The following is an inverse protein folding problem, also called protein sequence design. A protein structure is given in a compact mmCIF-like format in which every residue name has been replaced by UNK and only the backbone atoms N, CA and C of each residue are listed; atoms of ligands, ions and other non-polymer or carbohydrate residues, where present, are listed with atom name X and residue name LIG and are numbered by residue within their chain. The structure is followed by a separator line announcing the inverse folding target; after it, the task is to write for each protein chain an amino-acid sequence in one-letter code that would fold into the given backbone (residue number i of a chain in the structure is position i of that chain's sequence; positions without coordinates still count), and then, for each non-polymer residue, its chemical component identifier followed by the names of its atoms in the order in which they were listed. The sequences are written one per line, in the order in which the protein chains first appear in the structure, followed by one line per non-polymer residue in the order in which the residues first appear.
data_IF_768086808098
#
_entry.id   IF_768086808098
#
_cell.length_a   1.000
_cell.length_b   1.000
_cell.length_c   1.000
_cell.angle_alpha   90.00
_cell.angle_beta   90.00
_cell.angle_gamma   90.00
#
_symmetry.space_group_name_H-M   'P 1'
#
loop_
_entity.id
_entity.type
_entity.pdbx_description
1 polymer ?
#
# COMPACT_ATOMS: atom_id res chain seq x y z
N UNK A 1 -13.39 -82.51 -45.69
CA UNK A 1 -14.59 -83.47 -45.01
C UNK A 1 -15.84 -82.95 -44.49
N UNK A 2 -16.71 -82.85 -44.99
CA UNK A 2 -18.31 -82.95 -43.81
C UNK A 2 -18.34 -81.14 -43.12
N UNK A 3 -19.49 -80.42 -42.97
CA UNK A 3 -19.85 -79.74 -43.71
C UNK A 3 -20.63 -78.44 -42.57
N UNK A 4 -21.34 -77.50 -42.77
CA UNK A 4 -22.22 -76.53 -43.17
C UNK A 4 -22.45 -75.93 -41.27
N UNK A 5 -22.52 -74.62 -41.60
CA UNK A 5 -23.88 -73.40 -40.81
C UNK A 5 -24.39 -73.43 -39.35
N UNK A 6 -23.92 -71.98 -39.11
CA UNK A 6 -25.43 -71.68 -38.61
C UNK A 6 -26.29 -72.21 -37.20
N UNK A 7 -26.74 -71.33 -36.29
CA UNK A 7 -27.22 -70.42 -36.03
C UNK A 7 -27.46 -69.25 -34.74
N UNK A 8 -27.97 -68.50 -34.92
CA UNK A 8 -28.39 -68.07 -33.64
C UNK A 8 -29.28 -68.41 -32.65
N UNK A 9 -29.95 -67.78 -31.63
CA UNK A 9 -31.48 -67.73 -30.28
C UNK A 9 -31.65 -68.84 -29.80
N UNK A 10 -32.25 -68.34 -28.41
CA UNK A 10 -33.19 -67.47 -27.74
C UNK A 10 -33.75 -68.38 -26.76
N UNK A 11 -34.20 -67.81 -25.56
CA UNK A 11 -35.03 -67.90 -25.30
C UNK A 11 -35.07 -70.09 -23.97
N UNK A 12 -35.61 -69.64 -22.87
CA UNK A 12 -36.13 -68.66 -21.67
C UNK A 12 -36.20 -69.42 -19.97
N UNK A 13 -36.67 -70.01 -19.27
CA UNK A 13 -38.11 -69.33 -18.85
C UNK A 13 -38.09 -69.88 -17.15
N UNK A 14 -37.77 -68.58 -16.20
CA UNK A 14 -38.87 -68.41 -14.65
C UNK A 14 -39.52 -67.65 -14.89
N UNK A 15 -41.08 -67.57 -14.51
CA UNK A 15 -41.86 -66.90 -14.44
C UNK A 15 -42.13 -67.45 -13.03
N UNK A 16 -42.77 -66.26 -11.60
CA UNK A 16 -43.52 -66.40 -11.03
C UNK A 16 -43.74 -64.78 -10.90
N UNK A 17 -45.26 -64.63 -10.91
CA UNK A 17 -45.95 -63.47 -10.70
C UNK A 17 -46.86 -63.55 -9.40
N UNK A 18 -46.98 -62.55 -8.72
CA UNK A 18 -48.20 -62.27 -7.77
C UNK A 18 -47.75 -60.89 -7.11
N UNK A 19 -48.60 -59.86 -7.73
CA UNK A 19 -48.62 -58.56 -7.09
C UNK A 19 -49.82 -58.46 -6.30
N UNK A 20 -49.69 -57.54 -5.30
CA UNK A 20 -50.59 -56.95 -4.46
C UNK A 20 -50.00 -55.23 -3.68
N UNK A 21 -51.05 -54.47 -4.54
CA UNK A 21 -50.74 -52.64 -3.75
C UNK A 21 -52.14 -52.12 -3.41
N UNK A 22 -51.25 -52.07 -2.10
CA UNK A 22 -52.14 -50.78 -1.75
C UNK A 22 -51.27 -50.51 -0.05
N UNK A 23 -51.00 -49.47 0.48
CA UNK A 23 -52.15 -47.98 0.18
C UNK A 23 -50.56 -47.34 0.32
N UNK A 24 -50.42 -46.22 -0.53
CA UNK A 24 -49.62 -44.62 -0.64
C UNK A 24 -49.55 -43.87 0.76
N UNK A 25 -48.88 -43.51 1.50
CA UNK A 25 -48.59 -42.07 2.65
C UNK A 25 -47.45 -41.70 3.05
N UNK A 26 -47.60 -41.03 3.08
CA UNK A 26 -46.50 -40.04 4.50
C UNK A 26 -45.19 -39.88 3.51
N UNK A 27 -44.19 -39.70 2.95
CA UNK A 27 -42.79 -39.58 3.15
C UNK A 27 -42.18 -39.13 3.86
N UNK A 28 -41.40 -40.01 4.99
CA UNK A 28 -40.43 -39.35 5.59
C UNK A 28 -38.72 -40.16 5.41
N UNK A 29 -37.87 -39.21 5.29
CA UNK A 29 -36.35 -39.93 5.01
C UNK A 29 -35.58 -40.37 5.81
N UNK A 30 -35.47 -41.49 5.78
CA UNK A 30 -33.96 -42.60 6.88
C UNK A 30 -32.87 -42.10 6.59
N UNK A 31 -32.69 -41.24 8.11
CA UNK A 31 -31.11 -40.26 7.89
C UNK A 31 -29.77 -41.26 7.82
N UNK A 32 -29.26 -40.51 6.53
CA UNK A 32 -28.13 -41.13 6.49
C UNK A 32 -27.04 -40.52 7.17
N UNK A 33 -25.99 -41.47 8.34
CA UNK A 33 -25.03 -40.35 9.17
C UNK A 33 -23.82 -40.20 8.33
N UNK A 34 -24.10 -38.58 8.92
CA UNK A 34 -22.51 -38.36 8.44
C UNK A 34 -21.16 -38.47 9.07
N UNK A 35 -20.94 -38.80 7.96
CA UNK A 35 -19.11 -38.81 8.25
C UNK A 35 -18.67 -37.97 8.38
N UNK A 36 -17.94 -37.73 9.57
CA UNK A 36 -17.21 -36.62 10.28
C UNK A 36 -16.05 -36.43 9.18
N UNK A 37 -15.78 -35.45 7.87
CA UNK A 37 -14.38 -35.13 7.60
C UNK A 37 -13.65 -34.45 8.66
N UNK A 38 -12.89 -35.13 9.31
CA UNK A 38 -11.53 -33.89 10.05
C UNK A 38 -11.64 -32.91 9.44
N UNK A 39 -11.60 -31.63 10.48
CA UNK A 39 -10.69 -30.49 10.07
C UNK A 39 -9.23 -30.75 10.15
N UNK A 40 -8.60 -30.21 9.15
CA UNK A 40 -7.15 -30.48 8.79
C UNK A 40 -6.00 -28.87 8.98
N UNK A 41 -6.60 -28.57 9.28
CA UNK A 41 -5.80 -26.96 9.55
C UNK A 41 -5.48 -26.65 10.81
N UNK A 42 -4.07 -27.31 10.91
CA UNK A 42 -3.06 -26.89 12.24
C UNK A 42 -2.18 -25.57 11.99
N UNK A 43 -2.79 -24.29 12.23
CA UNK A 43 -2.32 -23.04 11.92
C UNK A 43 -1.17 -23.14 13.52
N UNK A 44 -0.26 -23.81 13.49
CA UNK A 44 0.79 -23.66 15.01
C UNK A 44 2.25 -22.46 14.37
N UNK A 45 2.15 -21.74 13.31
CA UNK A 45 3.15 -20.70 12.96
C UNK A 45 2.43 -19.28 13.26
N UNK A 46 3.03 -18.12 14.04
CA UNK A 46 2.39 -17.05 14.53
C UNK A 46 3.25 -15.97 14.37
N UNK A 47 2.90 -14.66 13.16
CA UNK A 47 3.27 -13.39 13.87
C UNK A 47 3.73 -12.74 14.83
N UNK A 48 4.53 -12.20 15.52
CA UNK A 48 4.60 -12.07 16.62
C UNK A 48 5.03 -10.06 16.34
N UNK A 49 4.28 -9.58 17.01
CA UNK A 49 4.34 -8.25 17.32
C UNK A 49 5.80 -7.58 17.11
N UNK A 50 6.34 -6.76 16.49
CA UNK A 50 8.04 -6.12 16.76
C UNK A 50 8.50 -5.85 18.08
N UNK A 51 10.00 -5.81 17.92
CA UNK A 51 10.57 -5.31 19.04
C UNK A 51 10.81 -6.12 20.59
N UNK A 52 11.46 -6.11 21.34
CA UNK A 52 11.40 -6.63 22.51
C UNK A 52 10.54 -7.77 23.09
N UNK A 53 9.32 -7.61 22.84
CA UNK A 53 8.67 -9.05 22.83
C UNK A 53 9.63 -10.13 22.10
N UNK A 54 9.93 -9.82 21.39
CA UNK A 54 10.51 -11.15 20.50
C UNK A 54 11.32 -12.35 21.55
N UNK A 55 12.57 -11.59 22.41
CA UNK A 55 13.36 -12.33 23.48
C UNK A 55 12.23 -12.40 24.74
N UNK A 56 11.19 -11.75 25.13
CA UNK A 56 10.36 -12.13 26.00
C UNK A 56 9.37 -13.24 25.76
N UNK A 57 8.76 -12.72 24.55
CA UNK A 57 7.93 -14.23 24.24
C UNK A 57 8.91 -15.79 23.96
N UNK A 58 9.90 -15.20 23.68
CA UNK A 58 11.11 -16.69 23.68
C UNK A 58 11.08 -17.21 24.74
N UNK A 59 11.23 -16.20 25.81
CA UNK A 59 11.80 -16.71 27.20
C UNK A 59 10.42 -17.26 27.47
N UNK A 60 8.99 -16.89 27.46
CA UNK A 60 7.83 -17.74 27.90
C UNK A 60 7.39 -18.84 27.01
N UNK A 61 7.69 -18.71 26.18
CA UNK A 61 7.45 -20.19 25.19
C UNK A 61 8.50 -20.96 26.28
N UNK A 62 10.01 -21.03 26.33
CA UNK A 62 11.01 -21.75 26.60
C UNK A 62 9.99 -22.03 28.64
N UNK A 63 9.75 -21.46 28.60
CA UNK A 63 8.94 -21.46 30.18
C UNK A 63 7.16 -22.49 30.05
N UNK A 64 7.20 -22.49 28.82
CA UNK A 64 5.97 -23.85 28.46
C UNK A 64 4.41 -22.89 28.16
N UNK A 65 4.65 -21.67 28.51
CA UNK A 65 3.02 -20.94 28.24
C UNK A 65 3.06 -20.91 26.65
N UNK A 66 1.84 -21.43 25.93
CA UNK A 66 1.38 -21.51 24.88
C UNK A 66 1.06 -20.14 23.91
N UNK A 67 1.47 -20.17 22.58
CA UNK A 67 1.08 -19.04 21.92
C UNK A 67 -0.04 -18.38 22.50
N UNK A 68 -0.90 -19.06 22.57
CA UNK A 68 -2.51 -18.61 23.15
C UNK A 68 -2.72 -17.82 24.57
N UNK A 69 -1.86 -18.29 25.41
CA UNK A 69 -1.57 -17.88 26.55
C UNK A 69 -0.93 -16.46 26.28
N UNK A 70 -0.32 -16.38 25.35
CA UNK A 70 0.52 -15.17 25.28
C UNK A 70 -0.43 -13.71 23.97
N UNK A 71 -1.47 -14.84 23.93
CA UNK A 71 -2.61 -13.51 23.21
C UNK A 71 -1.79 -13.63 21.48
N UNK A 72 -1.29 -14.07 21.07
CA UNK A 72 -0.24 -14.43 19.70
C UNK A 72 -1.32 -14.87 18.35
N UNK A 73 -2.31 -15.55 18.57
CA UNK A 73 -3.12 -16.33 17.47
C UNK A 73 -3.79 -15.30 16.98
N UNK A 74 -3.41 -14.78 15.63
CA UNK A 74 -4.16 -14.01 14.84
C UNK A 74 -4.90 -15.24 14.07
N UNK A 75 -5.70 -15.08 14.20
CA UNK A 75 -6.73 -16.35 13.07
C UNK A 75 -7.30 -15.62 11.83
N UNK A 76 -6.51 -14.90 11.45
CA UNK A 76 -6.68 -13.65 10.28
C UNK A 76 -6.01 -15.01 9.03
N UNK A 77 -7.10 -15.83 8.69
CA UNK A 77 -7.26 -16.29 7.27
C UNK A 77 -7.62 -15.05 6.29
N UNK A 78 -6.95 -14.56 5.68
CA UNK A 78 -7.02 -13.79 4.42
C UNK A 78 -7.45 -14.03 3.53
N UNK A 79 -8.88 -14.64 3.48
CA UNK A 79 -9.51 -14.85 1.96
C UNK A 79 -9.08 -14.28 0.94
N UNK A 80 -8.78 -15.71 -0.38
CA UNK A 80 -8.07 -14.57 -1.37
C UNK A 80 -9.71 -14.60 -2.39
N UNK A 81 -9.59 -13.53 -1.82
CA UNK A 81 -11.30 -12.50 -2.51
C UNK A 81 -10.65 -11.58 -3.48
N UNK A 82 -10.44 -11.45 -4.84
CA UNK A 82 -10.47 -10.56 -5.91
C UNK A 82 -11.79 -9.38 -4.94
N UNK A 83 -10.90 -8.23 -4.74
CA UNK A 83 -11.34 -7.18 -4.63
C UNK A 83 -11.67 -6.46 -5.88
N UNK A 84 -12.96 -5.65 -5.94
CA UNK A 84 -13.21 -4.32 -6.77
C UNK A 84 -11.84 -3.41 -6.60
N UNK A 85 -11.75 -2.68 -8.04
CA UNK A 85 -11.05 -1.07 -8.13
C UNK A 85 -11.09 -0.08 -6.93
N UNK A 86 -12.58 -0.03 -7.14
CA UNK A 86 -13.09 1.07 -6.00
C UNK A 86 -13.25 0.44 -4.18
N UNK A 87 -13.03 -0.87 -3.95
CA UNK A 87 -12.90 -1.47 -2.85
C UNK A 87 -11.73 -1.17 -2.49
N UNK A 88 -10.32 -1.61 -3.14
CA UNK A 88 -9.03 -1.28 -2.62
C UNK A 88 -8.53 0.32 -2.64
N UNK A 89 -9.34 1.06 -3.38
CA UNK A 89 -9.21 2.85 -3.33
C UNK A 89 -9.74 3.12 -2.17
N UNK A 90 -10.88 2.49 -1.94
CA UNK A 90 -11.04 3.03 -0.48
C UNK A 90 -10.71 2.55 1.16
N UNK A 91 -9.81 1.39 0.78
CA UNK A 91 -9.20 1.09 1.60
C UNK A 91 -7.89 1.40 1.95
N UNK A 92 -7.41 2.06 0.45
CA UNK A 92 -6.01 2.76 0.75
C UNK A 92 -6.26 4.40 0.77
N UNK A 93 -7.19 4.58 0.42
CA UNK A 93 -7.43 5.92 1.21
C UNK A 93 -8.36 6.42 2.99
N UNK A 94 -7.80 5.29 3.36
CA UNK A 94 -8.46 4.90 4.66
C UNK A 94 -7.49 4.79 5.52
N UNK A 95 -6.24 4.72 5.24
CA UNK A 95 -4.77 4.83 6.22
C UNK A 95 -4.82 6.15 6.30
N UNK A 96 -4.19 6.46 7.58
CA UNK A 96 -4.39 7.72 8.73
C UNK A 96 -2.30 8.42 8.06
N UNK A 97 -1.60 7.16 7.78
CA UNK A 97 -0.35 7.49 7.33
C UNK A 97 0.15 8.32 6.89
N UNK A 98 0.77 10.04 7.20
CA UNK A 98 1.46 10.49 6.40
C UNK A 98 2.66 10.95 6.58
N UNK A 99 3.49 11.23 4.95
CA UNK A 99 4.77 11.69 5.03
C UNK A 99 5.28 12.55 4.63
N UNK A 100 6.34 13.51 4.49
CA UNK A 100 7.21 14.88 4.45
C UNK A 100 7.99 14.28 3.34
N UNK A 101 7.18 14.66 1.67
CA UNK A 101 8.13 14.75 0.52
C UNK A 101 9.23 15.49 1.07
N UNK A 102 10.72 14.78 1.08
CA UNK A 102 11.84 15.48 1.68
C UNK A 102 12.52 15.83 0.13
N UNK A 103 12.62 16.95 0.05
CA UNK A 103 13.90 17.62 -1.12
C UNK A 103 15.42 17.50 -0.94
N UNK A 104 16.59 17.55 -1.65
CA UNK A 104 17.47 18.06 -1.24
C UNK A 104 17.42 19.77 -1.81
N UNK A 105 18.61 20.33 -0.52
CA UNK A 105 18.56 21.76 -1.21
C UNK A 105 19.46 22.06 -2.62
N UNK A 106 19.04 22.82 -3.34
CA UNK A 106 19.48 22.78 -5.34
C UNK A 106 20.51 23.69 -4.96
N UNK A 107 21.18 24.01 -5.95
CA UNK A 107 21.93 25.29 -6.58
C UNK A 107 21.90 26.03 -7.66
N UNK A 108 21.34 27.05 -7.78
CA UNK A 108 20.67 27.88 -8.61
C UNK A 108 22.24 28.51 -9.40
N UNK A 109 22.60 28.57 -10.22
CA UNK A 109 23.69 29.27 -11.12
C UNK A 109 23.53 30.63 -11.15
N UNK A 110 24.43 31.46 -11.23
CA UNK A 110 23.96 32.87 -10.63
C UNK A 110 23.46 33.30 -12.23
N UNK A 111 22.06 34.06 -12.52
CA UNK A 111 21.63 34.42 -13.46
C UNK A 111 20.77 33.51 -14.33
N UNK A 112 20.30 32.26 -13.77
CA UNK A 112 19.64 31.50 -14.17
C UNK A 112 18.52 31.56 -13.63
N UNK A 113 17.20 31.36 -14.65
CA UNK A 113 15.48 31.07 -14.27
C UNK A 113 15.51 30.29 -12.83
N UNK A 114 14.84 30.29 -11.86
CA UNK A 114 14.30 29.24 -10.75
C UNK A 114 13.57 28.12 -12.05
N UNK A 115 14.14 26.76 -11.09
CA UNK A 115 13.48 25.45 -11.92
C UNK A 115 13.40 24.39 -10.42
N UNK A 116 12.20 23.94 -10.69
CA UNK A 116 12.03 22.72 -10.05
C UNK A 116 13.32 21.54 -9.63
N UNK A 117 13.37 21.39 -8.17
CA UNK A 117 15.07 21.00 -7.89
C UNK A 117 14.61 19.32 -8.65
N UNK A 118 15.89 18.47 -8.66
CA UNK A 118 15.77 17.15 -9.50
C UNK A 118 15.14 16.27 -8.14
N UNK A 119 14.29 15.53 -8.36
CA UNK A 119 13.43 14.26 -8.03
C UNK A 119 14.21 12.98 -7.75
N UNK A 120 15.92 13.20 -6.95
CA UNK A 120 16.63 12.26 -7.24
C UNK A 120 16.98 11.25 -5.90
N UNK A 121 16.55 11.88 -4.53
CA UNK A 121 16.52 11.12 -3.45
C UNK A 121 15.13 10.91 -2.80
N UNK A 122 14.00 11.06 -3.71
CA UNK A 122 12.82 10.42 -3.58
C UNK A 122 12.70 9.03 -3.19
N UNK A 123 13.82 8.51 -4.26
CA UNK A 123 14.67 7.11 -4.72
C UNK A 123 15.73 6.60 -3.55
N UNK A 124 15.36 7.73 -2.35
CA UNK A 124 16.44 7.30 -1.15
C UNK A 124 15.86 5.80 -0.77
N UNK A 125 16.41 4.36 -0.68
CA UNK A 125 16.26 3.24 -0.44
C UNK A 125 16.31 3.03 1.04
N UNK A 126 15.14 2.77 1.36
CA UNK A 126 15.49 2.21 2.75
C UNK A 126 16.23 1.20 2.97
N UNK A 127 17.24 1.20 4.73
CA UNK A 127 18.23 -0.04 4.54
C UNK A 127 17.74 -1.06 5.51
N UNK A 128 18.25 -2.21 5.69
CA UNK A 128 17.34 -3.03 6.38
C UNK A 128 17.82 -2.82 8.31
N UNK A 129 18.75 -2.35 7.83
CA UNK A 129 19.00 -1.64 9.37
C UNK A 129 18.27 -0.41 10.15
N UNK A 130 17.98 0.34 9.05
CA UNK A 130 16.63 1.61 9.18
C UNK A 130 15.61 0.93 9.55
N UNK A 131 15.25 0.16 8.83
CA UNK A 131 13.39 -0.68 9.23
C UNK A 131 13.28 -1.62 10.44
N UNK A 132 14.60 -1.93 10.66
CA UNK A 132 14.86 -2.78 11.95
C UNK A 132 14.99 -1.99 12.99
N UNK A 133 15.46 -0.27 13.26
CA UNK A 133 15.76 0.31 14.23
C UNK A 133 14.24 1.05 14.21
N UNK A 134 13.97 1.47 13.31
CA UNK A 134 12.72 2.24 13.46
C UNK A 134 11.45 1.04 13.74
N UNK A 135 11.60 -0.01 13.90
CA UNK A 135 10.38 -1.32 14.04
C UNK A 135 10.79 -1.07 16.27
N UNK A 136 11.65 -0.82 16.87
CA UNK A 136 12.01 -1.14 17.70
C UNK A 136 10.81 -0.15 18.50
N UNK A 137 10.47 -0.92 20.30
CA UNK A 137 8.83 -0.55 20.35
C UNK A 137 7.53 -0.21 19.92
N UNK A 138 7.74 -1.05 18.70
CA UNK A 138 6.49 -1.00 17.69
C UNK A 138 5.64 -2.41 17.85
N UNK A 139 4.19 -2.49 17.58
CA UNK A 139 3.18 -4.11 17.48
C UNK A 139 3.30 -3.12 15.64
N UNK A 140 3.01 -4.29 15.09
CA UNK A 140 2.32 -4.65 13.14
C UNK A 140 3.29 -3.42 12.83
N UNK A 141 4.45 -3.14 13.00
CA UNK A 141 5.49 -2.02 11.86
C UNK A 141 5.23 -2.27 10.45
N UNK A 142 4.67 -1.50 10.00
CA UNK A 142 4.88 -0.82 8.61
C UNK A 142 4.98 0.54 8.53
N UNK A 143 5.97 0.85 7.53
CA UNK A 143 6.51 2.38 7.72
C UNK A 143 6.71 2.69 5.66
N UNK A 144 5.90 3.11 5.54
CA UNK A 144 6.21 3.91 4.04
C UNK A 144 6.94 5.09 4.42
N UNK A 145 7.93 5.57 4.39
CA UNK A 145 9.05 6.71 4.10
C UNK A 145 8.40 7.57 2.80
N UNK A 146 7.69 7.16 1.85
CA UNK A 146 7.13 8.04 0.30
C UNK A 146 6.81 7.27 -0.45
N UNK A 147 6.10 7.28 -1.34
CA UNK A 147 5.28 6.77 -2.28
C UNK A 147 6.17 5.91 -3.09
N UNK A 148 7.22 5.76 -3.30
CA UNK A 148 8.56 4.50 -3.74
C UNK A 148 9.33 3.90 -3.08
N UNK A 149 9.41 4.04 -1.69
CA UNK A 149 9.97 3.39 -0.64
C UNK A 149 9.74 3.10 0.62
N UNK A 150 9.13 1.58 1.14
CA UNK A 150 8.35 1.14 2.44
C UNK A 150 9.14 0.43 2.80
N UNK A 151 8.90 -0.11 4.08
CA UNK A 151 9.19 -1.21 4.61
C UNK A 151 8.18 -2.06 5.57
N UNK A 152 8.43 -3.14 5.96
CA UNK A 152 7.79 -3.46 7.20
C UNK A 152 8.63 -5.04 7.75
N UNK A 153 8.29 -4.65 9.39
CA UNK A 153 9.33 -6.23 9.89
C UNK A 153 8.04 -6.71 11.01
N UNK A 154 8.70 -8.28 11.16
CA UNK A 154 7.56 -9.00 11.79
C UNK A 154 8.13 -10.28 12.64
N UNK A 155 8.14 -10.70 13.74
CA UNK A 155 8.91 -12.09 14.00
C UNK A 155 7.87 -12.79 13.67
N UNK A 156 8.26 -14.18 13.36
CA UNK A 156 7.69 -15.14 13.17
C UNK A 156 8.22 -16.51 13.99
N UNK A 157 7.16 -17.01 15.06
CA UNK A 157 7.50 -18.14 15.87
C UNK A 157 6.78 -19.10 15.31
N UNK A 158 7.42 -20.59 15.37
CA UNK A 158 6.99 -21.93 15.73
C UNK A 158 7.07 -22.49 16.79
N UNK A 159 5.84 -22.91 17.06
CA UNK A 159 5.85 -23.43 18.53
C UNK A 159 6.82 -24.64 18.86
N UNK A 160 7.07 -25.26 19.93
CA UNK A 160 7.63 -26.81 20.13
C UNK A 160 7.22 -27.58 19.61
N UNK A 161 7.97 -28.31 18.76
CA UNK A 161 7.09 -30.01 17.97
C UNK A 161 7.43 -31.21 19.17
N UNK A 162 8.27 -30.96 19.34
CA UNK A 162 8.89 -32.32 20.74
C UNK A 162 9.38 -30.97 22.31
N UNK A 163 9.30 -31.85 23.59
CA UNK A 163 9.64 -31.04 24.32
C UNK A 163 11.16 -30.33 24.31
N UNK A 164 12.10 -31.57 23.75
CA UNK A 164 13.50 -30.88 24.17
C UNK A 164 14.13 -30.46 22.60
N UNK A 165 12.95 -29.87 21.84
CA UNK A 165 13.98 -29.14 20.50
C UNK A 165 13.48 -27.46 20.59
N UNK A 166 12.31 -27.31 21.79
CA UNK A 166 12.23 -25.82 21.64
C UNK A 166 11.71 -24.85 20.66
N UNK A 167 11.46 -23.61 20.43
CA UNK A 167 10.63 -23.17 19.63
C UNK A 167 10.96 -22.92 18.17
N UNK A 168 10.74 -22.16 17.69
CA UNK A 168 11.81 -21.59 16.58
C UNK A 168 11.67 -19.88 16.42
N UNK A 169 12.17 -19.40 16.43
CA UNK A 169 11.78 -17.70 16.30
C UNK A 169 12.93 -17.30 15.08
N UNK A 170 12.38 -16.24 14.34
CA UNK A 170 13.13 -15.65 13.30
C UNK A 170 12.36 -14.57 13.03
N UNK A 171 13.44 -12.94 12.58
CA UNK A 171 12.72 -12.02 12.01
C UNK A 171 12.54 -11.86 10.73
N UNK A 172 11.46 -11.34 10.30
CA UNK A 172 11.41 -10.85 8.52
C UNK A 172 11.38 -9.42 8.50
N UNK A 173 12.24 -9.12 7.42
CA UNK A 173 12.36 -7.43 7.00
C UNK A 173 11.98 -7.69 5.51
N UNK A 174 11.20 -6.72 5.45
CA UNK A 174 10.96 -6.83 4.03
C UNK A 174 11.02 -5.18 3.74
N UNK A 175 11.48 -4.61 2.49
CA UNK A 175 11.70 -3.62 2.04
C UNK A 175 11.53 -3.35 0.49
N UNK A 176 10.36 -2.40 0.32
CA UNK A 176 9.62 -2.71 -1.18
C UNK A 176 9.91 -1.09 -1.69
N UNK A 177 10.91 -1.46 -3.16
CA UNK A 177 10.77 -0.41 -3.79
C UNK A 177 9.70 0.02 -5.15
N UNK A 178 8.78 0.91 -5.00
CA UNK A 178 8.29 1.41 -6.53
C UNK A 178 8.87 2.32 -7.24
N UNK A 179 8.20 2.09 -8.79
CA UNK A 179 8.66 2.60 -9.72
C UNK A 179 8.28 3.85 -9.95
N UNK A 180 8.99 4.46 -10.72
CA UNK A 180 9.00 5.90 -11.55
C UNK A 180 8.83 6.10 -13.37
N UNK A 181 8.50 5.54 -13.84
CA UNK A 181 8.58 5.19 -15.40
C UNK A 181 7.77 3.87 -15.43
N UNK A 182 7.77 2.86 -14.61
CA UNK A 182 7.09 1.66 -14.63
C UNK A 182 5.91 1.22 -14.31
N UNK A 183 5.31 -0.01 -14.41
CA UNK A 183 3.94 0.10 -13.52
C UNK A 183 4.89 -1.53 -12.63
N UNK A 184 5.99 -1.08 -12.09
CA UNK A 184 6.84 -2.46 -11.56
C UNK A 184 7.17 -1.82 -9.89
N UNK A 185 6.93 -3.03 -8.60
CA UNK A 185 6.88 -3.16 -7.48
C UNK A 185 8.47 -4.00 -7.27
N UNK A 186 9.52 -3.51 -6.98
CA UNK A 186 10.55 -4.76 -6.39
C UNK A 186 10.83 -4.43 -5.30
N UNK A 187 10.78 -6.09 -4.26
CA UNK A 187 11.05 -6.25 -2.81
C UNK A 187 12.29 -6.88 -2.69
N UNK A 188 12.78 -6.60 -1.92
CA UNK A 188 14.01 -7.06 -0.86
C UNK A 188 13.91 -7.41 0.16
N UNK A 189 14.06 -8.96 0.91
CA UNK A 189 13.94 -9.26 2.18
C UNK A 189 14.75 -10.04 2.84
N UNK A 190 15.04 -10.19 3.98
CA UNK A 190 15.94 -10.57 4.83
C UNK A 190 15.48 -11.40 5.96
N UNK A 191 15.87 -12.42 6.13
CA UNK A 191 15.41 -13.06 7.52
C UNK A 191 16.78 -13.37 8.05
N UNK A 192 16.57 -12.71 9.70
CA UNK A 192 17.71 -12.61 10.18
C UNK A 192 16.50 -12.99 12.17
N UNK A 193 18.27 -13.06 12.99
CA UNK A 193 17.66 -13.21 14.61
C UNK A 193 17.22 -14.17 14.22
N UNK A 194 17.74 -15.35 14.04
CA UNK A 194 17.39 -16.40 13.82
C UNK A 194 17.64 -17.28 15.49
N UNK A 195 16.70 -17.78 16.11
CA UNK A 195 16.82 -18.26 17.91
C UNK A 195 15.86 -19.66 17.60
N UNK A 196 16.39 -20.70 18.04
CA UNK A 196 15.99 -21.85 18.00
C UNK A 196 16.01 -23.12 19.38
N UNK A 197 15.17 -23.77 19.20
CA UNK A 197 15.89 -24.75 20.53
C UNK A 197 16.19 -24.12 21.88
N UNK A 198 17.32 -24.47 22.58
CA UNK A 198 17.77 -24.33 23.35
C UNK A 198 18.98 -23.60 23.40
N UNK A 199 19.66 -22.93 22.23
CA UNK A 199 20.78 -22.06 21.53
C UNK A 199 21.56 -22.07 23.12
N UNK A 200 22.54 -22.96 23.31
CA UNK A 200 23.82 -22.63 24.37
C UNK A 200 23.57 -23.67 25.65
N UNK A 201 22.48 -24.72 25.76
CA UNK A 201 22.21 -25.34 26.75
C UNK A 201 22.86 -26.59 26.28
N UNK A 202 23.73 -27.61 27.18
CA UNK A 202 24.05 -29.39 26.05
C UNK A 202 22.87 -30.02 26.61
N UNK A 203 22.58 -30.46 24.77
CA UNK A 203 21.56 -31.26 24.31
C UNK A 203 21.08 -30.68 23.07
N UNK A 204 21.30 -29.26 22.89
CA UNK A 204 21.47 -28.73 21.31
C UNK A 204 21.41 -29.85 20.47
N UNK A 205 20.66 -30.15 19.58
CA UNK A 205 21.03 -31.11 18.30
C UNK A 205 21.05 -30.25 17.00
N UNK A 206 20.90 -29.03 17.16
CA UNK A 206 20.95 -28.68 15.65
C UNK A 206 19.58 -28.98 14.80
N UNK A 207 18.33 -29.43 15.63
CA UNK A 207 17.56 -29.89 14.41
C UNK A 207 17.11 -29.12 13.57
N UNK A 208 16.73 -27.91 14.07
CA UNK A 208 15.97 -26.45 12.99
C UNK A 208 17.26 -26.40 12.20
N UNK A 209 18.46 -26.60 12.09
CA UNK A 209 19.27 -25.99 10.61
C UNK A 209 18.66 -26.53 9.34
N UNK A 210 18.11 -27.39 9.50
CA UNK A 210 17.69 -28.46 8.05
C UNK A 210 16.37 -27.99 8.06
N UNK A 211 15.41 -27.50 8.82
CA UNK A 211 14.53 -27.03 8.79
C UNK A 211 13.94 -25.94 7.61
N UNK A 212 13.20 -26.22 6.66
CA UNK A 212 13.24 -25.26 5.51
C UNK A 212 12.12 -24.06 6.16
N UNK A 213 12.61 -22.83 5.49
CA UNK A 213 11.76 -21.34 6.22
C UNK A 213 11.49 -21.11 3.81
N UNK A 214 9.94 -20.93 3.74
CA UNK A 214 10.03 -20.48 2.76
C UNK A 214 9.04 -19.11 2.61
N UNK A 215 9.27 -18.28 1.88
CA UNK A 215 8.86 -16.95 2.07
C UNK A 215 8.23 -16.68 0.35
N UNK A 216 7.26 -16.11 0.47
CA UNK A 216 6.26 -16.43 -0.78
C UNK A 216 5.47 -15.04 -0.67
N UNK A 217 5.26 -13.90 -1.61
CA UNK A 217 5.02 -12.52 -1.33
C UNK A 217 3.22 -12.65 -2.22
N UNK A 218 2.84 -13.46 -1.61
CA UNK A 218 1.48 -13.39 -2.08
C UNK A 218 0.47 -12.40 -2.67
N UNK A 219 0.77 -12.11 -3.97
CA UNK A 219 -0.09 -10.98 -4.23
C UNK A 219 -1.71 -11.19 -4.91
N UNK A 220 -2.31 -10.97 -4.58
CA UNK A 220 -4.13 -10.12 -4.71
C UNK A 220 -4.14 -8.63 -5.59
N UNK A 221 -4.19 -9.16 -7.26
CA UNK A 221 -4.94 -7.74 -7.87
C UNK A 221 -6.12 -7.62 -7.78
N UNK A 222 -6.55 -6.30 -8.36
CA UNK A 222 -8.01 -5.21 -8.87
C UNK A 222 -8.66 -6.47 -9.56
N UNK A 223 -8.21 -7.15 -10.65
CA UNK A 223 -8.62 -8.06 -11.57
C UNK A 223 -9.23 -7.19 -13.13
N UNK A 224 -9.77 -7.71 -13.68
CA UNK A 224 -10.29 -7.48 -15.15
C UNK A 224 -8.88 -7.65 -16.21
N UNK A 225 -7.56 -7.24 -15.48
CA UNK A 225 -6.38 -7.41 -16.12
C UNK A 225 -5.27 -8.17 -15.20
N UNK A 226 -4.27 -8.63 -16.24
CA UNK A 226 -3.47 -9.17 -15.54
C UNK A 226 -2.44 -8.61 -14.88
N UNK A 227 -2.47 -8.31 -13.61
CA UNK A 227 -1.70 -7.95 -12.17
C UNK A 227 -0.75 -8.92 -11.64
N UNK A 228 -0.02 -8.73 -10.45
CA UNK A 228 0.82 -9.60 -9.61
C UNK A 228 1.64 -10.25 -11.17
N UNK A 229 2.05 -10.05 -12.25
CA UNK A 229 2.77 -10.47 -13.12
C UNK A 229 4.40 -10.77 -12.59
N UNK A 230 5.12 -11.56 -12.75
CA UNK A 230 6.91 -11.70 -12.49
C UNK A 230 6.95 -12.04 -10.61
N UNK A 231 5.56 -12.86 -10.07
CA UNK A 231 5.76 -14.14 -9.28
C UNK A 231 6.55 -15.08 -9.57
N UNK A 232 7.68 -15.74 -8.56
CA UNK A 232 8.43 -16.78 -8.69
C UNK A 232 7.76 -17.70 -7.77
N UNK A 233 6.91 -17.93 -7.39
CA UNK A 233 6.91 -18.71 -6.23
C UNK A 233 7.25 -18.60 -5.26
N UNK A 234 7.61 -19.36 -3.85
CA UNK A 234 8.16 -19.48 -2.77
C UNK A 234 9.71 -19.42 -2.82
N UNK A 235 10.96 -18.40 -2.45
CA UNK A 235 11.81 -18.73 -2.23
C UNK A 235 12.47 -19.38 -1.18
N UNK A 236 12.75 -20.94 -0.80
CA UNK A 236 12.98 -21.48 0.16
C UNK A 236 14.49 -21.80 0.14
N UNK A 237 14.69 -21.79 1.87
CA UNK A 237 16.28 -22.38 1.85
C UNK A 237 16.13 -22.82 3.58
N UNK A 238 17.44 -23.74 3.71
CA UNK A 238 17.35 -24.34 5.17
C UNK A 238 17.35 -22.81 6.40
N UNK A 239 17.35 -23.28 7.19
CA UNK A 239 17.87 -22.36 8.15
C UNK A 239 19.13 -22.04 8.03
N UNK A 240 20.32 -22.80 8.33
CA UNK A 240 21.59 -22.69 7.73
C UNK A 240 21.75 -22.15 6.89
N UNK A 241 21.07 -22.07 5.37
CA UNK A 241 21.47 -21.35 4.36
C UNK A 241 21.06 -19.70 4.49
N UNK A 242 19.66 -19.63 5.04
CA UNK A 242 19.51 -18.33 5.75
C UNK A 242 20.48 -17.57 6.57
N UNK A 243 21.00 -18.28 7.06
CA UNK A 243 22.09 -18.06 8.28
C UNK A 243 23.45 -17.62 7.29
N UNK A 244 23.77 -18.32 6.40
CA UNK A 244 24.71 -17.95 5.57
C UNK A 244 24.69 -16.96 4.21
N UNK A 245 23.03 -16.90 3.98
CA UNK A 245 22.33 -16.46 2.69
C UNK A 245 21.19 -15.25 3.57
N UNK A 246 21.32 -14.54 4.07
CA UNK A 246 20.29 -14.10 4.60
C UNK A 246 18.94 -13.17 3.90
N UNK A 247 19.25 -12.80 2.64
CA UNK A 247 18.60 -11.63 1.74
C UNK A 247 18.32 -12.39 0.56
N UNK A 248 16.77 -12.19 -0.22
CA UNK A 248 16.45 -13.01 -1.32
C UNK A 248 15.88 -11.37 -2.04
N UNK A 249 15.16 -11.55 -3.34
CA UNK A 249 14.93 -10.51 -3.52
C UNK A 249 13.77 -10.73 -4.97
N UNK A 250 13.11 -10.05 -6.00
CA UNK A 250 12.22 -10.46 -6.44
C UNK A 250 11.10 -9.52 -7.03
N UNK A 251 10.10 -8.99 -7.83
CA UNK A 251 9.10 -8.11 -8.57
C UNK A 251 7.92 -8.19 -9.22
N UNK A 252 7.70 -7.64 -9.29
CA UNK A 252 6.13 -7.86 -9.32
C UNK A 252 5.56 -6.64 -10.14
N UNK A 253 5.05 -7.06 -11.44
CA UNK A 253 4.43 -6.03 -12.44
C UNK A 253 2.62 -6.11 -12.73
N UNK A 254 2.38 -5.15 -12.85
CA UNK A 254 0.88 -4.73 -13.36
C UNK A 254 0.61 -4.47 -15.05
N UNK A 255 -0.02 -5.24 -15.89
CA UNK A 255 -0.41 -4.69 -17.24
C UNK A 255 -0.73 -3.43 -17.33
N UNK A 256 -0.66 -2.49 -18.06
CA UNK A 256 -1.73 -1.66 -18.55
C UNK A 256 -2.94 -1.92 -18.50
N UNK A 257 -4.05 -1.46 -17.95
CA UNK A 257 -5.69 -1.58 -18.50
C UNK A 257 -6.03 -0.94 -19.54
N UNK A 258 -7.14 -1.33 -19.97
CA UNK A 258 -7.47 -0.61 -21.08
C UNK A 258 -8.32 0.86 -20.40
N UNK A 259 -8.14 2.05 -21.18
CA UNK A 259 -7.97 3.25 -20.73
C UNK A 259 -10.32 3.10 -20.54
N UNK A 260 -11.05 3.34 -19.39
CA UNK A 260 -12.53 3.70 -19.42
C UNK A 260 -12.31 5.30 -18.72
N UNK A 261 -13.77 5.73 -18.95
CA UNK A 261 -14.13 7.07 -18.23
C UNK A 261 -14.25 7.40 -17.11
N UNK A 262 -14.69 5.99 -16.33
CA UNK A 262 -14.25 5.60 -14.95
C UNK A 262 -12.40 5.24 -14.48
N UNK A 263 -12.11 5.28 -15.43
CA UNK A 263 -10.53 4.59 -15.09
C UNK A 263 -9.18 5.30 -16.32
N UNK A 264 -10.04 6.00 -16.62
CA UNK A 264 -8.50 7.05 -17.54
C UNK A 264 -7.07 6.94 -17.14
N UNK A 265 -7.21 6.78 -16.25
CA UNK A 265 -5.61 6.94 -15.47
C UNK A 265 -5.32 5.86 -15.43
N UNK A 266 -6.27 4.42 -15.75
CA UNK A 266 -5.52 2.83 -15.90
C UNK A 266 -4.72 2.44 -14.97
N UNK A 267 -5.50 3.15 -13.48
CA UNK A 267 -5.18 2.55 -11.86
C UNK A 267 -5.32 0.63 -11.93
N UNK A 268 -4.58 0.53 -11.73
CA UNK A 268 -4.64 -0.97 -10.71
C UNK A 268 -4.12 -1.03 -9.38
N UNK A 269 -4.96 -1.71 -8.18
CA UNK A 269 -3.78 -1.89 -7.11
C UNK A 269 -3.45 -3.34 -6.72
N UNK A 270 -2.61 -3.58 -6.25
CA UNK A 270 -2.32 -5.07 -5.84
C UNK A 270 -2.05 -4.99 -4.34
N UNK A 271 -2.83 -6.28 -3.65
CA UNK A 271 -2.47 -6.07 -2.08
C UNK A 271 -1.55 -7.36 -1.99
N UNK A 272 0.18 -6.92 -1.31
CA UNK A 272 0.79 -7.93 -1.51
C UNK A 272 1.28 -8.25 0.44
N UNK A 273 1.54 -9.55 0.57
CA UNK A 273 1.53 -10.01 1.42
C UNK A 273 2.61 -11.29 2.11
N UNK A 274 3.60 -11.48 2.77
CA UNK A 274 4.07 -12.66 2.89
C UNK A 274 3.60 -13.49 3.56
N UNK A 275 3.41 -14.97 2.68
CA UNK A 275 2.96 -16.11 3.58
C UNK A 275 3.90 -16.61 3.94
N UNK A 276 4.65 -17.10 5.16
CA UNK A 276 5.74 -17.51 5.68
C UNK A 276 5.74 -19.11 5.41
N UNK A 277 6.23 -20.22 4.98
CA UNK A 277 6.26 -21.44 5.56
C UNK A 277 7.44 -22.29 5.92
N UNK A 278 7.25 -22.51 6.87
CA UNK A 278 8.35 -23.71 7.80
C UNK A 278 8.08 -25.22 7.46
N UNK A 279 8.95 -25.98 7.14
CA UNK A 279 9.17 -27.16 6.57
C UNK A 279 9.59 -27.56 7.71
N UNK A 280 9.39 -28.39 8.77
CA UNK A 280 10.09 -28.99 10.13
C UNK A 280 11.25 -30.81 9.59
N UNK A 281 12.33 -30.70 10.35
CA UNK A 281 12.52 -32.02 9.11
C UNK A 281 12.12 -33.16 9.50
N UNK A 282 11.99 -34.42 9.24
CA UNK A 282 11.42 -35.53 9.00
C UNK A 282 9.74 -35.77 8.52
N UNK A 283 9.12 -36.49 9.27
CA UNK A 283 7.87 -36.39 9.29
C UNK A 283 6.62 -35.75 9.92
N UNK A 284 7.06 -34.08 10.27
CA UNK A 284 6.65 -33.38 10.92
C UNK A 284 5.28 -32.56 9.84
N UNK A 285 3.97 -32.35 10.18
CA UNK A 285 3.57 -31.57 9.28
C UNK A 285 4.23 -29.61 9.32
N UNK A 286 4.03 -29.47 7.96
CA UNK A 286 4.01 -28.02 8.25
C UNK A 286 3.61 -26.75 8.61
N UNK A 287 3.87 -25.81 8.82
CA UNK A 287 3.50 -24.28 9.48
C UNK A 287 3.49 -23.46 8.93
N UNK A 288 2.21 -22.91 8.26
CA UNK A 288 2.23 -21.29 7.48
C UNK A 288 1.67 -20.30 8.43
N UNK A 289 1.70 -19.19 8.00
CA UNK A 289 1.33 -18.10 8.69
C UNK A 289 1.42 -16.76 7.87
N UNK A 290 0.44 -15.80 7.84
CA UNK A 290 0.38 -14.53 6.58
C UNK A 290 1.25 -13.27 7.72
N UNK A 291 1.57 -12.32 7.21
CA UNK A 291 2.20 -11.01 7.83
C UNK A 291 1.51 -10.06 7.21
N UNK A 292 1.90 -8.63 7.26
CA UNK A 292 1.37 -7.49 7.51
C UNK A 292 0.61 -7.33 5.51
N UNK A 293 -0.32 -6.93 5.49
CA UNK A 293 -0.79 -6.49 3.70
C UNK A 293 -0.13 -5.13 3.37
N UNK A 294 0.27 -5.30 2.49
CA UNK A 294 1.00 -3.79 1.82
C UNK A 294 0.51 -3.86 0.35
N UNK A 295 -0.85 -2.45 0.43
CA UNK A 295 -1.12 -1.75 -0.95
C UNK A 295 -0.14 -0.98 -2.06
N UNK A 296 -0.09 -1.61 -2.97
CA UNK A 296 0.74 -0.78 -3.92
C UNK A 296 -0.70 -0.31 -5.16
N UNK A 297 0.08 0.73 -5.68
CA UNK A 297 -1.12 1.62 -6.67
C UNK A 297 -0.10 1.45 -7.91
N UNK A 298 -0.38 0.47 -9.35
CA UNK A 298 0.24 0.87 -10.43
C UNK A 298 -0.89 1.53 -11.34
N UNK A 299 -0.28 2.72 -12.20
CA UNK A 299 -0.79 3.42 -12.77
C UNK A 299 -0.11 4.02 -14.26
N UNK A 300 -1.09 4.50 -15.30
CA UNK A 300 -0.37 5.24 -16.38
C UNK A 300 -1.33 6.11 -16.36
N UNK A 301 -1.11 7.30 -15.95
CA UNK A 301 -1.34 8.54 -16.54
C UNK A 301 -0.75 9.80 -17.60
N UNK A 302 -1.42 9.78 -18.70
CA UNK A 302 -0.89 10.56 -19.96
C UNK A 302 -0.17 11.70 -19.81
N UNK A 303 -0.40 12.56 -18.73
CA UNK A 303 0.09 13.89 -18.71
C UNK A 303 0.71 14.15 -17.15
N UNK A 304 1.53 12.89 -16.69
CA UNK A 304 2.47 12.90 -15.74
C UNK A 304 3.96 13.14 -16.44
N UNK A 305 5.05 13.58 -15.66
CA UNK A 305 6.24 13.51 -16.78
C UNK A 305 7.16 11.88 -16.82
N UNK A 306 6.64 10.51 -16.24
CA UNK A 306 6.84 9.24 -16.56
C UNK A 306 5.19 8.88 -16.42
N UNK A 307 5.24 8.51 -17.88
CA UNK A 307 3.24 8.45 -18.15
C UNK A 307 3.35 6.64 -17.24
N UNK A 308 4.07 6.40 -16.41
CA UNK A 308 3.51 4.97 -15.68
C UNK A 308 4.34 4.90 -14.31
N UNK A 309 3.68 4.80 -13.38
CA UNK A 309 4.50 4.30 -12.17
C UNK A 309 4.32 2.82 -11.37
N UNK A 310 4.55 2.63 -10.00
CA UNK A 310 3.74 1.93 -9.25
C UNK A 310 4.38 2.44 -7.95
N UNK A 311 3.19 2.67 -6.77
CA UNK A 311 3.72 3.22 -5.48
C UNK A 311 3.17 2.52 -4.35
N UNK A 312 2.81 2.76 -3.28
CA UNK A 312 2.60 2.20 -1.55
C UNK A 312 1.74 3.40 -1.47
N UNK A 313 0.43 2.25 -1.77
CA UNK A 313 -0.93 3.49 -1.67
C UNK A 313 -1.42 3.69 -0.56
N UNK A 314 -1.07 3.08 0.47
CA UNK A 314 -1.71 3.40 2.17
C UNK A 314 -0.83 4.64 3.04
N UNK A 315 -0.40 5.64 2.12
CA UNK A 315 -0.16 7.15 3.01
C UNK A 315 -0.52 8.29 2.24
N UNK A 316 -0.87 9.66 2.69
CA UNK A 316 -1.00 10.64 2.21
C UNK A 316 -0.19 11.87 2.53
N UNK A 317 -0.08 12.17 1.17
CA UNK A 317 1.65 12.80 0.94
C UNK A 317 1.62 13.80 1.36
N UNK A 318 2.36 14.50 2.27
CA UNK A 318 2.62 16.14 2.73
C UNK A 318 3.50 17.17 1.37
N UNK A 319 2.83 18.20 1.03
CA UNK A 319 3.70 19.32 -0.04
C UNK A 319 4.18 20.18 1.21
N UNK A 320 5.17 20.21 1.15
CA UNK A 320 5.79 20.94 2.46
C UNK A 320 6.71 22.39 1.48
N UNK A 321 6.51 23.26 1.92
CA UNK A 321 7.29 24.51 1.86
C UNK A 321 8.72 24.32 2.93
N UNK A 322 9.45 24.70 2.09
CA UNK A 322 10.68 24.72 2.79
C UNK A 322 11.10 26.26 3.03
N UNK A 323 10.77 26.52 4.27
CA UNK A 323 10.70 27.91 4.72
C UNK A 323 12.08 28.16 5.37
N UNK A 324 13.37 27.57 5.05
CA UNK A 324 14.62 27.58 5.72
C UNK A 324 15.27 27.79 4.78
N UNK A 325 15.37 27.05 3.77
CA UNK A 325 16.22 26.43 2.29
C UNK A 325 16.25 27.80 1.17
N UNK A 326 17.38 28.70 1.16
CA UNK A 326 17.45 29.82 0.29
C UNK A 326 17.44 28.91 -1.41
N UNK A 327 17.32 28.37 -1.67
CA UNK A 327 16.95 27.85 -3.25
C UNK A 327 15.19 28.09 -3.16
N UNK A 328 14.45 28.07 -1.85
CA UNK A 328 12.86 28.81 -2.46
C UNK A 328 12.44 29.57 -2.34
N UNK A 329 13.68 30.36 -1.04
CA UNK A 329 13.30 32.12 -1.13
C UNK A 329 12.17 33.05 -2.25
N UNK A 330 12.30 32.53 -3.44
CA UNK A 330 11.74 33.38 -4.81
C UNK A 330 10.60 33.08 -4.26
N UNK A 331 9.89 32.03 -3.95
CA UNK A 331 8.33 31.85 -3.71
C UNK A 331 7.93 32.31 -2.10
N UNK A 332 8.74 33.30 -1.51
CA UNK A 332 8.54 33.59 0.11
C UNK A 332 7.08 34.38 0.08
N UNK A 333 6.21 35.57 -1.19
CA UNK A 333 5.70 35.69 -1.20
C UNK A 333 4.06 34.77 -0.81
N UNK A 334 4.46 33.83 -1.82
CA UNK A 334 3.58 32.64 -2.35
C UNK A 334 2.70 32.07 -0.94
N UNK A 335 4.49 31.21 -0.25
CA UNK A 335 4.64 30.22 0.74
C UNK A 335 3.38 31.24 1.85
N UNK A 336 3.97 32.46 2.23
CA UNK A 336 3.36 33.81 3.32
C UNK A 336 1.66 33.79 3.26
N UNK A 337 1.83 33.68 1.82
CA UNK A 337 -0.12 33.78 1.28
C UNK A 337 -0.58 32.42 1.84
N UNK A 338 0.00 31.33 1.52
CA UNK A 338 -0.81 30.06 1.88
C UNK A 338 -0.96 29.86 3.39
N UNK A 339 0.35 29.80 3.97
CA UNK A 339 0.83 30.06 5.38
C UNK A 339 -0.31 31.19 6.10
N UNK A 340 -0.81 31.99 5.95
CA UNK A 340 -1.88 32.78 6.33
C UNK A 340 -3.38 32.64 5.78
N UNK A 341 -3.63 32.02 4.59
CA UNK A 341 -4.51 31.61 4.31
C UNK A 341 -5.13 30.11 5.22
N UNK A 342 -4.16 29.73 5.85
CA UNK A 342 -4.72 27.73 6.76
C UNK A 342 -4.41 29.17 7.92
N UNK A 343 -3.50 29.54 8.38
CA UNK A 343 -3.53 29.95 9.80
C UNK A 343 -4.46 30.93 10.29
N UNK A 344 -4.36 32.28 9.45
CA UNK A 344 -5.11 33.50 9.66
C UNK A 344 -6.40 33.71 8.58
N UNK A 345 -7.10 32.39 8.17
CA UNK A 345 -7.88 32.81 7.45
C UNK A 345 -9.11 34.08 7.35
N UNK A 346 -9.64 34.63 8.38
CA UNK A 346 -10.23 36.07 8.84
C UNK A 346 -9.41 37.12 7.91
N UNK A 347 -7.99 36.93 7.93
CA UNK A 347 -7.65 38.52 7.66
C UNK A 347 -7.21 37.80 5.90
N UNK A 348 -7.84 37.04 5.53
CA UNK A 348 -7.68 36.68 3.61
C UNK A 348 -8.75 37.08 2.87
N UNK A 349 -8.59 37.89 2.08
CA UNK A 349 -9.43 38.16 1.03
C UNK A 349 -9.82 37.31 -0.05
N UNK A 350 -11.37 36.90 -0.48
CA UNK A 350 -12.24 37.60 -0.02
C UNK A 350 -12.86 37.31 1.33
N UNK A 351 -13.07 38.52 2.21
CA UNK A 351 -13.50 38.64 3.26
C UNK A 351 -15.10 37.40 3.99
N UNK A 352 -15.08 36.52 4.71
CA UNK A 352 -16.10 35.82 5.35
C UNK A 352 -16.33 35.52 6.48
N UNK A 353 -17.40 35.50 7.25
CA UNK A 353 -17.68 34.93 8.37
C UNK A 353 -17.28 33.62 8.48
N UNK A 354 -15.99 33.17 9.60
CA UNK A 354 -16.12 31.81 10.24
C UNK A 354 -15.60 30.94 8.69
N UNK A 355 -15.11 31.75 7.84
CA UNK A 355 -13.56 31.22 6.87
C UNK A 355 -12.69 29.77 7.20
N UNK A 356 -12.94 28.73 6.84
CA UNK A 356 -11.90 27.86 6.88
C UNK A 356 -11.08 27.40 5.96
N UNK A 357 -10.24 27.22 5.38
CA UNK A 357 -9.79 26.85 4.29
C UNK A 357 -8.78 25.84 5.01
N UNK A 358 -8.95 24.77 3.54
CA UNK A 358 -8.23 23.30 3.97
C UNK A 358 -6.55 23.71 3.41
N UNK A 359 -5.89 22.45 3.81
CA UNK A 359 -4.89 22.29 3.65
C UNK A 359 -3.73 21.39 4.35
N UNK A 360 -4.47 21.68 6.13
CA UNK A 360 -4.02 20.95 7.55
C UNK A 360 -4.32 20.43 7.94
N UNK A 361 -5.73 20.94 8.74
CA UNK A 361 -6.96 20.28 9.34
C UNK A 361 -7.42 19.37 8.99
N UNK A 362 -7.84 19.45 6.95
CA UNK A 362 -7.96 18.02 5.95
C UNK A 362 -7.64 18.31 4.75
N UNK A 363 -7.23 17.23 4.18
CA UNK A 363 -6.39 17.71 2.91
C UNK A 363 -7.20 18.34 1.47
N UNK A 364 -6.47 18.76 0.47
CA UNK A 364 -6.41 19.18 -0.66
C UNK A 364 -7.08 18.11 -1.71
N UNK A 365 -7.47 18.10 -2.57
CA UNK A 365 -7.90 16.52 -3.35
C UNK A 365 -7.54 17.50 -5.30
N UNK A 366 -6.59 16.85 -5.53
CA UNK A 366 -6.17 17.11 -6.84
C UNK A 366 -6.70 17.10 -8.13
N UNK A 367 -7.19 18.41 -8.59
CA UNK A 367 -7.91 18.30 -9.99
C UNK A 367 -7.28 19.10 -10.75
N UNK A 368 -7.20 17.60 -11.87
CA UNK A 368 -6.51 17.83 -12.92
C UNK A 368 -7.54 18.35 -14.45
N UNK A 369 -7.17 19.53 -14.79
CA UNK A 369 -8.23 20.24 -15.44
C UNK A 369 -8.68 19.44 -16.85
N UNK A 370 -8.28 18.66 -17.31
CA UNK A 370 -8.46 18.25 -18.28
C UNK A 370 -9.27 16.77 -18.01
N UNK A 371 -9.53 16.41 -17.07
CA UNK A 371 -10.50 15.15 -17.04
C UNK A 371 -11.73 16.23 -15.82
N UNK A 372 -11.45 16.86 -15.36
CA UNK A 372 -12.59 17.91 -14.89
C UNK A 372 -12.63 19.50 -15.39
N UNK A 373 -13.01 19.47 -16.35
CA UNK A 373 -12.54 20.93 -17.18
C UNK A 373 -13.90 21.91 -16.56
N UNK A 374 -15.01 21.44 -16.22
CA UNK A 374 -15.91 22.27 -15.32
C UNK A 374 -15.85 22.91 -13.83
N UNK A 375 -15.24 21.98 -13.15
CA UNK A 375 -14.87 22.53 -11.85
C UNK A 375 -13.54 23.62 -12.19
N UNK A 376 -12.58 23.16 -12.97
CA UNK A 376 -11.48 23.42 -12.80
C UNK A 376 -11.70 25.12 -13.63
N UNK A 377 -12.92 25.66 -14.70
CA UNK A 377 -13.55 26.39 -15.11
C UNK A 377 -13.88 27.44 -14.23
N UNK A 378 -14.84 26.77 -13.28
CA UNK A 378 -15.55 27.53 -11.89
C UNK A 378 -14.65 27.92 -11.09
N UNK A 379 -13.53 27.29 -10.78
CA UNK A 379 -12.26 27.98 -10.14
C UNK A 379 -11.46 28.99 -10.62
N UNK A 380 -10.95 28.95 -11.87
CA UNK A 380 -10.93 30.11 -12.74
C UNK A 380 -11.63 31.37 -12.43
N UNK A 381 -12.78 31.17 -12.67
CA UNK A 381 -13.75 31.98 -13.30
C UNK A 381 -13.89 32.89 -11.17
N UNK A 382 -14.34 31.79 -10.66
CA UNK A 382 -14.16 32.38 -9.18
C UNK A 382 -13.50 33.52 -8.40
N UNK A 383 -11.90 32.97 -8.76
CA UNK A 383 -10.82 33.40 -8.19
C UNK A 383 -10.65 34.88 -9.59
N UNK A 384 -10.69 34.86 -10.72
CA UNK A 384 -10.48 36.13 -10.89
C UNK A 384 -11.38 36.97 -10.80
N UNK A 385 -12.73 36.69 -10.50
CA UNK A 385 -13.34 37.59 -10.11
C UNK A 385 -13.14 38.14 -8.29
N UNK A 386 -12.84 37.41 -8.13
CA UNK A 386 -12.22 37.35 -6.54
C UNK A 386 -10.97 38.83 -6.68
N UNK A 387 -9.59 38.77 -7.48
CA UNK A 387 -8.94 39.35 -7.96
C UNK A 387 -9.65 40.75 -8.56
N UNK A 388 -10.52 40.60 -9.53
CA UNK A 388 -10.53 41.82 -9.91
C UNK A 388 -11.26 42.63 -8.66
N UNK A 389 -11.92 42.26 -7.67
CA UNK A 389 -12.42 42.99 -6.66
C UNK A 389 -11.41 43.18 -5.45
N UNK A 390 -10.44 42.34 -5.68
CA UNK A 390 -9.84 42.97 -4.33
C UNK A 390 -8.45 43.94 -5.30
N UNK A 391 -8.57 44.11 -6.28
CA UNK A 391 -7.75 45.25 -7.23
C UNK A 391 -8.45 46.32 -7.25
N UNK A 392 -9.63 46.30 -6.24
CA UNK A 392 -10.56 47.50 -6.23
C UNK A 392 -10.29 48.57 -5.33
N UNK A 393 -9.59 47.54 -4.12
CA UNK A 393 -9.35 47.84 -2.69
C UNK A 393 -7.81 48.34 -2.73
N UNK A 394 -6.97 48.19 -3.68
CA UNK A 394 -5.52 48.62 -3.71
C UNK A 394 -5.60 49.80 -4.22
N UNK A 395 -4.32 50.84 -3.53
CA UNK A 395 -4.07 51.93 -3.81
C UNK A 395 -3.59 52.59 -5.15
N UNK A 396 -3.10 51.15 -5.81
CA UNK A 396 -2.65 51.27 -7.33
C UNK A 396 -2.65 49.87 -8.11
N UNK A 397 -2.34 49.69 -9.21
CA UNK A 397 -3.02 48.45 -10.04
C UNK A 397 -1.29 47.55 -10.06
N UNK A 398 -1.66 46.38 -9.63
CA UNK A 398 -0.60 45.32 -8.92
C UNK A 398 -0.10 44.80 -10.21
N UNK A 399 -0.89 44.95 -11.22
CA UNK A 399 -0.19 44.56 -12.38
C UNK A 399 0.94 45.29 -13.17
N UNK A 400 0.68 46.51 -12.72
CA UNK A 400 1.86 47.61 -13.35
C UNK A 400 3.47 47.77 -12.45
N UNK A 401 2.87 47.01 -11.31
CA UNK A 401 4.62 46.47 -10.43
C UNK A 401 4.70 44.91 -11.02
N UNK A 402 4.32 44.31 -12.31
CA UNK A 402 4.39 42.60 -12.60
C UNK A 402 3.79 41.73 -11.95
N UNK A 403 3.04 42.12 -10.43
CA UNK A 403 1.99 41.40 -9.81
C UNK A 403 1.13 40.15 -10.20
N UNK A 404 0.89 39.42 -10.25
CA UNK A 404 0.09 38.33 -10.35
C UNK A 404 -1.16 38.10 -9.21
N UNK A 405 -1.96 37.45 -9.24
CA UNK A 405 -3.29 37.18 -8.58
C UNK A 405 -3.29 35.57 -8.19
N UNK A 406 -2.56 35.17 -7.17
CA UNK A 406 -2.48 34.01 -6.50
C UNK A 406 -3.45 33.58 -5.70
N UNK A 407 -3.53 32.10 -6.12
CA UNK A 407 -4.95 31.56 -5.01
C UNK A 407 -4.82 30.28 -4.12
N UNK A 408 -5.23 29.87 -2.88
CA UNK A 408 -5.36 28.93 -1.86
C UNK A 408 -6.91 28.37 -1.70
N UNK A 409 -7.61 27.57 -1.87
CA UNK A 409 -7.24 26.32 -2.10
C UNK A 409 -6.37 26.53 -3.41
N UNK A 410 -5.25 26.29 -4.35
CA UNK A 410 -5.25 26.27 -5.56
C UNK A 410 -6.04 25.70 -6.63
N UNK A 411 -6.07 26.36 -8.07
CA UNK A 411 -6.93 26.12 -9.07
C UNK A 411 -7.17 24.40 -9.20
N UNK A 412 -5.89 24.44 -9.32
CA UNK A 412 -5.78 22.72 -9.21
C UNK A 412 -5.98 21.53 -8.09
N UNK A 413 -7.13 21.99 -7.27
CA UNK A 413 -7.63 20.97 -6.35
C UNK A 413 -9.48 21.59 -6.71
N UNK A 414 -10.09 20.73 -5.90
CA UNK A 414 -11.08 20.47 -5.99
C UNK A 414 -12.08 21.38 -4.68
N UNK A 415 -10.57 21.79 -4.04
CA UNK A 415 -10.97 22.68 -3.10
C UNK A 415 -10.70 24.37 -2.85
N UNK A 416 -10.42 24.79 -4.58
CA UNK A 416 -10.25 25.97 -4.72
C UNK A 416 -11.45 26.75 -5.18
N UNK A 417 -11.66 27.98 -4.96
CA UNK A 417 -12.33 29.17 -5.26
C UNK A 417 -13.47 28.42 -5.88
N UNK A 418 -13.92 28.01 -6.85
CA UNK A 418 -14.80 27.27 -7.52
C UNK A 418 -15.32 26.35 -7.03
N UNK A 419 -15.79 25.92 -5.72
CA UNK A 419 -16.28 25.32 -5.44
C UNK A 419 -17.32 25.34 -4.51
N UNK A 420 -17.34 26.85 -3.93
CA UNK A 420 -18.89 27.84 -4.00
C UNK A 420 -19.02 28.09 -2.37
N UNK A 421 -18.21 27.83 -1.36
CA UNK A 421 -18.13 27.74 -0.47
C UNK A 421 -17.51 29.51 0.34
N UNK A 422 -17.31 29.96 -0.37
CA UNK A 422 -16.38 30.65 -0.33
C UNK A 422 -14.52 30.53 1.01
N UNK A 423 -14.68 29.45 1.03
CA UNK A 423 -13.48 28.85 1.71
C UNK A 423 -12.11 28.98 0.92
N UNK A 424 -11.73 30.20 0.29
CA UNK A 424 -10.62 30.46 -0.36
C UNK A 424 -10.16 32.01 0.07
N UNK A 425 -8.46 31.77 -0.25
CA UNK A 425 -7.54 33.50 -0.78
C UNK A 425 -7.68 33.68 -1.68
N UNK A 426 -6.97 34.90 -1.74
CA UNK A 426 -6.36 35.53 -2.97
C UNK A 426 -5.49 36.42 -2.61
N UNK A 427 -4.90 36.78 -3.38
CA UNK A 427 -3.19 37.75 -2.82
C UNK A 427 -2.69 37.93 -4.49
N UNK A 428 -2.56 39.32 -4.53
CA UNK A 428 -1.78 40.38 -5.23
C UNK A 428 -0.10 39.50 -5.22
N UNK A 429 0.86 38.87 -5.58
CA UNK A 429 2.05 38.99 -5.22
C UNK A 429 3.12 38.92 -6.53
N UNK A 430 4.71 38.77 -6.42
CA UNK A 430 5.65 39.36 -7.68
C UNK A 430 5.32 38.11 -8.71
N UNK A 431 5.39 38.39 -10.01
CA UNK A 431 4.89 37.67 -10.62
C UNK A 431 5.63 35.91 -10.78
N UNK A 432 7.03 36.71 -10.93
CA UNK A 432 8.35 35.52 -10.55
C UNK A 432 8.02 34.45 -9.52
N UNK A 433 7.49 34.92 -8.60
CA UNK A 433 7.12 34.40 -7.39
C UNK A 433 6.22 33.13 -7.34
N UNK A 434 4.87 34.08 -8.38
CA UNK A 434 3.62 32.75 -8.41
C UNK A 434 3.96 31.80 -9.13
N UNK A 435 4.82 32.56 -10.68
CA UNK A 435 5.17 31.06 -11.67
C UNK A 435 6.35 30.23 -10.87
N UNK A 436 6.96 30.92 -10.32
CA UNK A 436 7.82 29.51 -9.42
C UNK A 436 7.15 28.56 -8.72
N UNK A 437 6.48 28.90 -8.06
CA UNK A 437 5.44 28.20 -6.78
C UNK A 437 4.39 27.25 -7.89
N UNK A 438 4.21 27.58 -9.41
CA UNK A 438 2.98 27.32 -9.87
C UNK A 438 4.24 26.07 -10.78
N UNK A 439 5.07 26.33 -11.27
CA UNK A 439 6.33 25.44 -11.55
C UNK A 439 6.83 24.43 -10.74
N UNK A 440 6.82 24.43 -9.21
CA UNK A 440 7.33 23.85 -8.35
C UNK A 440 6.13 22.98 -7.71
N UNK A 441 4.69 23.01 -7.80
CA UNK A 441 3.66 22.43 -7.27
C UNK A 441 3.09 21.60 -8.66
N UNK A 442 3.45 21.33 -9.86
CA UNK A 442 3.12 21.15 -10.94
C UNK A 442 4.42 19.99 -11.07
N UNK A 443 5.63 20.20 -11.01
CA UNK A 443 6.68 19.16 -10.55
C UNK A 443 6.49 18.26 -9.53
N UNK A 444 6.43 18.60 -8.22
CA UNK A 444 5.98 17.95 -7.40
C UNK A 444 4.80 16.70 -7.56
N UNK A 445 3.46 17.27 -8.08
CA UNK A 445 2.72 16.89 -8.28
C UNK A 445 2.78 15.35 -9.38
N UNK A 446 3.91 15.69 -10.14
CA UNK A 446 4.50 14.34 -11.10
C UNK A 446 5.33 13.84 -10.35
N UNK A 447 5.86 14.18 -9.93
CA UNK A 447 7.10 13.43 -9.15
C UNK A 447 6.56 12.48 -7.90
N UNK A 448 5.77 12.97 -7.18
CA UNK A 448 5.00 12.56 -6.04
C UNK A 448 4.05 11.70 -6.33
N UNK A 449 3.77 11.87 -7.68
CA UNK A 449 2.68 10.86 -8.45
C UNK A 449 1.33 10.79 -7.65
N UNK A 450 0.81 12.30 -7.51
CA UNK A 450 -0.34 12.44 -7.13
C UNK A 450 -1.58 12.50 -8.37
N UNK A 451 -2.44 11.67 -8.51
CA UNK A 451 -3.32 11.64 -9.39
C UNK A 451 -4.48 12.21 -9.54
N UNK A 452 -5.06 12.64 -10.06
CA UNK A 452 -6.84 13.33 -10.39
C UNK A 452 -7.36 12.92 -9.23
N UNK A 453 -8.20 13.35 -8.58
CA UNK A 453 -8.47 12.81 -7.12
C UNK A 453 -7.92 12.57 -6.18
N UNK A 454 -6.35 12.17 -6.13
CA UNK A 454 -5.62 12.06 -5.15
C UNK A 454 -5.65 12.96 -3.92
N UNK A 455 -5.27 12.72 -2.53
CA UNK A 455 -5.69 13.69 -1.55
C UNK A 455 -4.16 13.91 -1.23
N UNK A 456 -4.04 15.10 -0.76
CA UNK A 456 -2.14 15.73 -0.37
C UNK A 456 -2.79 16.53 1.44
N UNK A 457 -1.86 16.79 2.29
CA UNK A 457 -1.69 17.71 2.82
C UNK A 457 -0.97 18.79 2.66
N UNK A 458 -0.75 20.04 3.19
CA UNK A 458 0.15 21.42 3.02
C UNK A 458 0.79 21.68 4.14
N UNK A 459 2.54 21.62 4.83
CA UNK A 459 2.99 21.58 5.03
C UNK A 459 4.18 23.07 5.34
N UNK A 460 4.78 23.23 6.39
CA UNK A 460 5.75 24.08 6.30
C UNK A 460 6.95 23.89 7.05
N UNK A 461 8.38 24.01 6.96
CA UNK A 461 9.35 23.65 7.58
C UNK A 461 10.61 24.76 7.71
#
# INVERSE_FOLDING_TARGET
MIWRKKFLAMVLLVTVVMSSTSVVGATSQPTKKAVSTKPSNQVNMYSLPTSKKADEVWKQLQQGKSPKELGLISAQQHASKQKSLKEMEREAAQSKQIYPVKMNPSTQAPGEKWSPPPFDKVFENITFDECIERSQGKDDFKWIKNHYASCQTEYFTVAPLLPLEGPLVFRLTIIGHGSYGERKVSYEYQIDDIKHGYEGIPGDTGWWENAEISVDLLCNGTSNNPDCIGDQGPTTRSVSEWRENPRAAEALTSNEPPPTLENIERVSYMDIRPKVTVNPPGLFPERSGEGLTQKVRADSADYMLRKKAAIFAEATPVFYYQESDPYFDIMDPAFEHHKQAITDPQKTFPPKEGKKIPGQSAPLTRLYPQLDPVQAGRNKYTKDIACADLRKTLPEDPRQKGEQCDEFPFASTYEGAGKGDGNFSVRYIPGDANNAHGRWLNAWYSYDRILHKDQFYIGFR
#
